data_IF_256124451181
#
_entry.id   IF_256124451181
#
_cell.length_a   1.000
_cell.length_b   1.000
_cell.length_c   1.000
_cell.angle_alpha   90.00
_cell.angle_beta   90.00
_cell.angle_gamma   90.00
#
_symmetry.space_group_name_H-M   'P 1'
#
loop_
_entity.id
_entity.type
_entity.pdbx_description
1 polymer ?
#
# COMPACT_ATOMS: atom_id res chain seq x y z
N UNK A 1 2.79 10.16 13.75
CA UNK A 1 2.83 8.73 14.23
C UNK A 1 1.12 8.01 14.18
N UNK A 2 1.22 7.06 13.53
CA UNK A 2 -0.01 6.10 13.64
C UNK A 2 -1.15 6.13 15.07
N UNK A 3 -0.24 6.78 16.16
CA UNK A 3 -0.79 6.35 17.51
C UNK A 3 -1.62 7.94 17.00
N UNK A 4 -1.67 8.81 17.05
CA UNK A 4 -1.79 10.01 16.76
C UNK A 4 -3.22 9.98 16.17
N UNK A 5 -2.84 8.99 15.24
CA UNK A 5 -4.37 9.18 14.23
C UNK A 5 -5.37 8.04 14.91
N UNK A 6 -4.86 7.66 15.58
CA UNK A 6 -5.94 6.60 16.58
C UNK A 6 -6.27 6.41 17.75
N UNK A 7 -5.37 8.02 18.65
CA UNK A 7 -5.99 8.76 19.79
C UNK A 7 -7.17 9.47 19.24
N UNK A 8 -7.07 9.84 18.54
CA UNK A 8 -8.35 10.91 18.11
C UNK A 8 -9.61 10.71 17.45
N UNK A 9 -10.43 9.97 18.15
CA UNK A 9 -11.93 9.23 17.76
C UNK A 9 -12.55 9.92 16.31
N UNK A 10 -12.36 11.67 16.21
CA UNK A 10 -13.07 12.01 15.07
C UNK A 10 -12.52 11.65 14.19
N UNK A 11 -11.12 10.65 13.63
CA UNK A 11 -10.39 10.06 12.60
C UNK A 11 -11.31 9.01 12.39
N UNK A 12 -11.57 8.41 13.37
CA UNK A 12 -12.20 6.91 13.02
C UNK A 12 -13.42 7.13 12.78
N UNK A 13 -14.45 8.24 13.26
CA UNK A 13 -16.02 8.69 12.93
C UNK A 13 -15.82 9.09 11.80
N UNK A 14 -14.81 10.33 11.48
CA UNK A 14 -14.80 10.78 9.50
C UNK A 14 -14.76 9.68 8.67
N UNK A 15 -13.40 8.56 9.30
CA UNK A 15 -13.40 7.22 7.72
C UNK A 15 -14.71 6.72 7.76
N UNK A 16 -15.47 6.28 8.99
CA UNK A 16 -16.89 5.49 8.80
C UNK A 16 -17.84 6.33 8.28
N UNK A 17 -18.08 7.40 7.88
CA UNK A 17 -18.66 8.65 7.50
C UNK A 17 -18.58 8.58 6.00
N UNK A 18 -17.04 8.84 5.44
CA UNK A 18 -17.19 8.44 4.23
C UNK A 18 -18.11 7.69 3.58
N UNK A 19 -18.37 8.43 2.49
CA UNK A 19 -19.91 7.74 1.38
C UNK A 19 -18.83 7.17 0.19
N UNK A 20 -17.92 7.41 -0.06
CA UNK A 20 -17.12 7.16 -0.80
C UNK A 20 -17.56 6.75 -2.48
N UNK A 21 -18.13 7.77 -3.19
CA UNK A 21 -19.21 7.59 -4.23
C UNK A 21 -18.95 6.98 -5.46
N UNK A 22 -17.66 6.89 -5.79
CA UNK A 22 -16.74 6.51 -6.51
C UNK A 22 -17.10 5.22 -7.12
N UNK A 23 -17.08 4.17 -5.77
CA UNK A 23 -16.98 3.07 -5.63
C UNK A 23 -18.73 2.03 -5.64
N UNK A 24 -19.27 3.49 -5.99
CA UNK A 24 -20.86 2.59 -6.06
C UNK A 24 -21.33 3.33 -6.94
N UNK A 25 -21.10 3.74 -8.24
CA UNK A 25 -21.46 4.78 -9.30
C UNK A 25 -22.66 4.67 -9.60
N UNK A 26 -23.35 3.11 -9.97
CA UNK A 26 -24.61 2.56 -9.64
C UNK A 26 -26.09 3.30 -9.07
N UNK A 27 -25.65 3.26 -8.03
CA UNK A 27 -26.76 3.88 -7.16
C UNK A 27 -26.83 5.48 -7.06
N UNK A 28 -25.70 6.41 -8.57
CA UNK A 28 -26.10 7.61 -8.69
C UNK A 28 -26.41 7.96 -9.83
N UNK A 29 -27.01 6.47 -10.97
CA UNK A 29 -27.74 6.88 -12.20
C UNK A 29 -28.89 6.97 -12.08
N UNK A 30 -29.17 8.35 -12.57
CA UNK A 30 -30.25 9.06 -12.97
C UNK A 30 -31.34 8.35 -13.95
N UNK A 31 -32.19 7.58 -13.76
CA UNK A 31 -33.34 7.26 -15.12
C UNK A 31 -33.54 7.80 -16.01
N UNK A 32 -33.91 9.18 -15.75
CA UNK A 32 -34.56 10.18 -16.43
C UNK A 32 -33.51 11.07 -17.49
N UNK A 33 -32.10 10.78 -16.98
CA UNK A 33 -30.71 11.07 -18.10
C UNK A 33 -31.29 10.64 -19.08
N UNK A 34 -30.44 10.49 -20.27
CA UNK A 34 -29.98 10.20 -21.64
C UNK A 34 -29.12 9.77 -21.39
N UNK A 35 -28.85 7.67 -21.68
CA UNK A 35 -27.67 7.34 -21.69
C UNK A 35 -27.22 7.26 -22.96
N UNK A 36 -25.82 7.00 -23.28
CA UNK A 36 -25.04 5.99 -24.15
C UNK A 36 -25.47 4.44 -24.15
N UNK A 37 -25.21 3.82 -25.45
CA UNK A 37 -25.49 2.35 -25.23
C UNK A 37 -24.09 1.52 -24.17
N UNK A 38 -22.75 2.94 -23.95
CA UNK A 38 -21.94 2.51 -23.49
C UNK A 38 -21.95 2.85 -21.84
N UNK A 39 -22.19 4.17 -21.75
CA UNK A 39 -23.12 4.62 -20.59
C UNK A 39 -23.65 3.66 -19.84
N UNK A 40 -24.48 3.01 -19.91
CA UNK A 40 -25.79 1.72 -19.87
C UNK A 40 -24.94 0.55 -19.29
N UNK A 41 -24.20 0.15 -20.10
CA UNK A 41 -23.08 -0.68 -20.52
C UNK A 41 -22.54 -0.73 -18.99
N UNK A 42 -21.70 0.04 -18.77
CA UNK A 42 -20.96 0.52 -17.71
C UNK A 42 -22.00 0.34 -16.33
N UNK A 43 -23.19 0.97 -16.23
CA UNK A 43 -23.50 1.35 -14.94
C UNK A 43 -24.36 -0.35 -14.86
N UNK A 44 -24.98 -0.97 -15.73
CA UNK A 44 -24.99 -2.04 -15.56
C UNK A 44 -24.03 -3.24 -15.08
N UNK A 45 -22.23 -3.14 -15.72
CA UNK A 45 -22.15 -4.03 -14.77
C UNK A 45 -21.28 -3.35 -13.63
N UNK A 46 -21.35 -2.34 -13.38
CA UNK A 46 -21.45 -1.59 -11.55
C UNK A 46 -22.45 -2.31 -10.72
N UNK A 47 -23.63 -2.63 -11.21
CA UNK A 47 -24.89 -2.58 -10.66
C UNK A 47 -24.62 -4.46 -10.60
N UNK A 48 -24.36 -5.12 -11.77
CA UNK A 48 -24.20 -6.46 -11.16
C UNK A 48 -22.39 -7.14 -9.87
N UNK A 49 -21.72 -6.30 -10.46
CA UNK A 49 -19.97 -6.23 -9.94
C UNK A 49 -20.44 -5.93 -7.90
N UNK A 50 -21.75 -6.52 -7.49
CA UNK A 50 -22.13 -5.74 -5.94
C UNK A 50 -21.49 -6.76 -5.02
N UNK A 51 -20.25 -6.52 -4.87
CA UNK A 51 -19.70 -6.46 -3.33
C UNK A 51 -19.63 -5.81 -2.87
N UNK A 52 -19.49 -5.79 -1.11
CA UNK A 52 -19.00 -4.40 -0.74
C UNK A 52 -17.79 -3.87 -0.81
N UNK A 53 -17.50 -3.22 -2.15
CA UNK A 53 -16.30 -2.51 -2.57
C UNK A 53 -16.56 -1.38 -1.62
N UNK A 54 -17.46 -0.16 -1.40
CA UNK A 54 -17.00 0.60 -0.21
C UNK A 54 -16.72 -0.66 1.14
N UNK A 55 -16.69 -0.78 1.54
CA UNK A 55 -16.42 -1.95 2.72
C UNK A 55 -14.70 -2.60 2.74
N UNK A 56 -14.27 -2.38 1.51
CA UNK A 56 -13.01 -3.24 1.19
C UNK A 56 -11.73 -2.18 1.23
N UNK A 57 -12.52 -1.02 0.20
CA UNK A 57 -11.95 0.21 0.57
C UNK A 57 -11.39 0.59 1.70
N UNK A 58 -12.88 0.96 2.66
CA UNK A 58 -12.53 0.96 4.11
C UNK A 58 -11.57 0.57 5.04
N UNK A 59 -11.32 -0.65 4.64
CA UNK A 59 -10.76 -2.11 4.85
C UNK A 59 -9.29 -1.65 4.70
N UNK A 60 -9.27 -1.12 3.21
CA UNK A 60 -7.68 -0.92 3.01
C UNK A 60 -7.16 0.35 3.58
N UNK A 61 -8.01 1.42 3.89
CA UNK A 61 -7.74 2.60 4.70
C UNK A 61 -7.05 2.11 6.12
N UNK A 62 -8.23 1.50 6.95
CA UNK A 62 -7.54 1.11 8.05
C UNK A 62 -6.13 0.33 8.50
N UNK A 63 -6.56 -0.64 7.34
CA UNK A 63 -4.54 -1.33 6.78
C UNK A 63 -3.64 -0.49 6.77
N UNK A 64 -3.48 0.50 6.22
CA UNK A 64 -2.78 2.05 5.60
C UNK A 64 -2.61 2.44 7.00
N UNK A 65 -3.03 2.79 7.76
CA UNK A 65 -3.32 3.17 9.00
C UNK A 65 -2.40 2.44 9.85
N UNK A 66 -2.91 1.02 9.96
CA UNK A 66 -2.36 0.52 10.68
C UNK A 66 -0.89 0.07 10.05
N UNK A 67 -0.08 0.31 8.98
CA UNK A 67 0.90 0.28 8.41
C UNK A 67 1.69 0.90 8.30
N UNK A 68 1.33 2.25 8.30
CA UNK A 68 2.34 3.22 8.20
C UNK A 68 1.44 4.42 7.92
N UNK A 69 1.87 6.32 9.32
CA UNK A 69 0.88 7.06 9.09
C UNK A 69 0.75 7.79 8.02
N UNK A 70 2.72 7.52 7.09
CA UNK A 70 2.35 7.75 6.08
C UNK A 70 2.01 8.12 4.51
N UNK A 71 1.77 6.05 4.23
CA UNK A 71 1.10 5.31 3.28
C UNK A 71 -0.48 5.80 3.97
N UNK A 72 -0.75 6.28 4.96
CA UNK A 72 -2.05 6.01 4.95
C UNK A 72 -2.94 8.15 4.11
N UNK A 73 -1.71 9.26 4.61
CA UNK A 73 -1.60 10.25 4.38
C UNK A 73 -1.72 10.35 2.30
N UNK A 74 -0.65 9.29 1.82
CA UNK A 74 -0.33 9.06 0.58
C UNK A 74 -2.01 8.83 0.30
N UNK A 75 -2.93 7.65 0.64
CA UNK A 75 -4.06 7.18 0.25
C UNK A 75 -5.17 8.23 0.52
N UNK A 76 -5.10 9.04 1.34
CA UNK A 76 -6.15 10.06 1.72
C UNK A 76 -5.80 11.14 0.85
N UNK A 77 -4.58 11.33 0.07
CA UNK A 77 -4.01 12.86 -0.36
C UNK A 77 -4.77 11.96 -2.20
N UNK A 78 -4.58 11.07 -2.16
CA UNK A 78 -4.76 10.14 -3.84
C UNK A 78 -6.61 10.62 -3.97
N UNK A 79 -6.96 10.07 -2.78
CA UNK A 79 -8.87 9.92 -2.31
C UNK A 79 -9.25 11.15 -2.89
N UNK A 80 -8.65 12.38 -2.32
CA UNK A 80 -8.78 13.79 -2.32
C UNK A 80 -8.63 14.25 -3.64
N UNK A 81 -7.76 13.90 -4.65
CA UNK A 81 -7.17 14.28 -5.53
C UNK A 81 -8.64 14.11 -6.83
N UNK A 82 -8.64 12.47 -6.59
CA UNK A 82 -9.99 12.19 -7.83
C UNK A 82 -10.98 12.70 -7.45
N UNK A 83 -11.41 12.85 -6.15
CA UNK A 83 -12.70 13.47 -5.64
C UNK A 83 -13.00 14.56 -6.57
N UNK A 84 -11.89 15.52 -6.36
CA UNK A 84 -11.70 16.99 -6.59
C UNK A 84 -11.62 16.62 -8.27
N UNK A 85 -10.91 16.00 -8.65
CA UNK A 85 -11.00 15.78 -10.51
C UNK A 85 -12.38 15.44 -10.79
N UNK A 86 -13.40 14.17 -10.62
CA UNK A 86 -14.77 14.05 -10.77
C UNK A 86 -15.78 15.20 -10.43
N UNK A 87 -15.24 16.16 -9.64
CA UNK A 87 -16.18 17.09 -9.24
C UNK A 87 -15.82 17.99 -10.24
N UNK A 88 -14.49 18.30 -10.44
CA UNK A 88 -14.49 19.09 -12.00
C UNK A 88 -14.95 18.57 -13.20
N UNK A 89 -14.84 17.11 -13.15
CA UNK A 89 -15.75 16.73 -14.94
C UNK A 89 -17.06 16.90 -14.46
N UNK A 90 -18.07 17.11 -13.37
CA UNK A 90 -19.00 16.56 -13.06
C UNK A 90 -19.71 18.04 -13.40
N UNK A 91 -18.90 19.09 -12.81
CA UNK A 91 -19.06 20.46 -12.74
C UNK A 91 -19.01 21.26 -14.31
N UNK A 92 -18.16 20.56 -14.88
CA UNK A 92 -18.02 20.78 -16.60
C UNK A 92 -18.47 20.00 -17.63
N UNK A 93 -19.43 18.86 -16.99
CA UNK A 93 -20.11 18.03 -17.87
C UNK A 93 -19.22 17.26 -18.92
N UNK A 94 -18.08 16.57 -18.21
CA UNK A 94 -16.98 16.35 -19.11
C UNK A 94 -17.43 14.52 -18.32
N UNK A 95 -17.05 13.74 -19.04
CA UNK A 95 -16.76 11.79 -18.85
C UNK A 95 -16.07 12.09 -16.93
N UNK A 96 -16.08 11.00 -16.64
CA UNK A 96 -15.52 10.38 -15.58
C UNK A 96 -15.04 9.29 -15.49
N UNK A 97 -13.94 8.73 -15.19
CA UNK A 97 -13.05 7.38 -15.13
C UNK A 97 -14.05 6.73 -14.17
N UNK A 98 -14.18 5.45 -15.03
CA UNK A 98 -14.56 4.27 -13.94
C UNK A 98 -13.41 3.20 -14.20
N UNK A 99 -13.31 3.24 -13.28
CA UNK A 99 -12.16 1.61 -12.93
C UNK A 99 -13.05 0.11 -13.42
N UNK A 100 -12.03 -0.79 -14.08
CA UNK A 100 -12.48 -1.94 -13.89
C UNK A 100 -12.02 -2.78 -12.80
N UNK A 101 -13.25 -2.82 -12.00
CA UNK A 101 -12.88 -4.06 -10.76
C UNK A 101 -12.64 -5.22 -10.99
N UNK A 102 -11.85 -5.49 -11.98
CA UNK A 102 -11.70 -7.07 -12.09
C UNK A 102 -12.25 -7.54 -10.42
N UNK A 103 -12.59 -9.01 -10.44
CA UNK A 103 -12.66 -9.74 -9.11
C UNK A 103 -11.31 -10.12 -8.40
N UNK A 104 -10.20 -10.07 -9.79
CA UNK A 104 -9.03 -10.39 -8.97
C UNK A 104 -8.09 -8.94 -8.69
N UNK A 105 -8.74 -7.39 -8.59
CA UNK A 105 -7.95 -6.91 -8.31
C UNK A 105 -8.70 -6.14 -6.82
N UNK A 106 -10.04 -6.58 -6.74
CA UNK A 106 -10.44 -6.47 -5.78
C UNK A 106 -10.06 -7.77 -4.40
N UNK A 107 -9.14 -8.29 -5.55
CA UNK A 107 -8.14 -9.49 -4.51
C UNK A 107 -7.31 -9.30 -3.33
N UNK A 108 -7.72 -9.71 -2.31
CA UNK A 108 -6.52 -9.76 -0.80
C UNK A 108 -5.58 -9.49 -0.85
N UNK A 109 -4.87 -9.38 -1.87
CA UNK A 109 -3.76 -8.82 -1.82
C UNK A 109 -3.32 -7.72 -2.57
N UNK A 110 -2.64 -6.58 -1.85
CA UNK A 110 -1.76 -6.12 -1.89
C UNK A 110 -1.40 -5.34 -2.71
N UNK A 111 -2.70 -5.41 -4.00
CA UNK A 111 -2.45 -4.43 -5.40
C UNK A 111 -3.21 -2.61 -5.24
N UNK A 112 -1.60 -1.96 -4.73
CA UNK A 112 -2.09 -0.64 -5.48
C UNK A 112 -2.88 -0.31 -6.49
N UNK A 113 -2.87 -1.48 -7.15
CA UNK A 113 -3.80 -1.65 -9.06
C UNK A 113 -5.05 -1.18 -8.92
N UNK A 114 -5.62 -0.90 -7.87
CA UNK A 114 -7.31 -0.04 -7.80
C UNK A 114 -7.19 0.94 -8.09
N UNK A 115 -6.12 1.77 -7.80
CA UNK A 115 -5.19 2.71 -7.61
C UNK A 115 -4.58 3.15 -8.92
N UNK A 116 -5.32 3.91 -10.04
CA UNK A 116 -4.37 4.57 -10.94
C UNK A 116 -3.29 4.93 -10.91
N UNK A 117 -2.19 4.33 -11.31
CA UNK A 117 -0.31 5.07 -11.31
C UNK A 117 -0.70 6.63 -11.52
N UNK A 118 -1.52 7.06 -12.37
CA UNK A 118 -1.89 8.47 -13.20
C UNK A 118 -1.76 9.64 -12.49
N UNK A 119 -2.49 9.05 -10.80
CA UNK A 119 -2.20 10.44 -9.78
C UNK A 119 -1.01 9.94 -8.59
N UNK A 120 -0.73 9.27 -8.98
CA UNK A 120 1.40 8.98 -8.59
C UNK A 120 1.93 10.34 -8.76
N UNK A 121 2.32 11.14 -7.59
CA UNK A 121 3.23 12.69 -7.84
C UNK A 121 2.57 13.43 -8.04
N UNK A 122 1.09 13.74 -7.69
CA UNK A 122 0.64 15.11 -7.61
C UNK A 122 0.28 15.11 -5.72
N UNK A 123 0.13 16.39 -5.47
CA UNK A 123 0.19 16.78 -4.23
C UNK A 123 -0.77 17.55 -3.69
N UNK A 124 -1.28 17.87 -2.73
CA UNK A 124 -2.60 18.74 -2.70
C UNK A 124 -2.59 20.16 -2.78
N UNK A 125 -0.98 20.41 -2.72
CA UNK A 125 -0.88 22.17 -3.21
C UNK A 125 -1.21 22.06 -4.63
N UNK A 126 -1.23 21.51 -5.61
CA UNK A 126 -1.81 20.78 -6.90
C UNK A 126 -3.05 21.30 -7.23
N UNK A 127 -3.75 21.13 -6.33
CA UNK A 127 -5.47 21.35 -6.40
C UNK A 127 -5.85 22.95 -6.24
N UNK A 128 -4.69 23.75 -5.97
CA UNK A 128 -5.42 25.01 -5.91
C UNK A 128 -5.09 25.94 -7.17
N UNK A 129 -4.91 25.58 -8.47
CA UNK A 129 -4.69 26.07 -9.36
C UNK A 129 -4.99 25.77 -10.69
N UNK A 130 -4.68 23.94 -10.85
CA UNK A 130 -4.85 23.15 -12.45
C UNK A 130 -5.56 21.88 -12.10
N UNK A 131 -6.96 22.08 -11.87
CA UNK A 131 -7.60 20.75 -12.02
C UNK A 131 -7.75 20.66 -13.66
N UNK A 132 -7.87 21.96 -14.02
CA UNK A 132 -8.48 21.57 -15.78
C UNK A 132 -6.79 20.77 -17.08
N UNK A 133 -5.48 20.71 -16.04
CA UNK A 133 -4.84 20.54 -16.90
C UNK A 133 -5.13 19.25 -15.96
N UNK A 134 -4.73 19.19 -14.65
CA UNK A 134 -4.70 17.90 -14.00
C UNK A 134 -5.48 16.69 -14.67
N UNK A 135 -6.75 17.17 -15.14
CA UNK A 135 -7.99 16.44 -15.93
C UNK A 135 -7.57 15.99 -16.97
N UNK A 136 -7.04 16.98 -18.06
CA UNK A 136 -6.21 16.59 -19.15
C UNK A 136 -5.09 15.88 -19.28
N UNK A 137 -4.28 16.15 -18.35
CA UNK A 137 -3.13 14.97 -18.08
C UNK A 137 -3.74 13.02 -17.72
N UNK A 138 -4.83 13.26 -16.77
CA UNK A 138 -5.92 12.16 -16.68
C UNK A 138 -5.93 11.31 -17.72
N UNK A 139 -7.23 12.19 -18.45
CA UNK A 139 -7.33 11.98 -19.77
C UNK A 139 -5.93 11.46 -20.96
N UNK A 140 -5.40 12.06 -21.09
CA UNK A 140 -4.03 11.11 -22.09
C UNK A 140 -3.04 9.89 -21.23
N UNK A 141 -3.13 10.16 -19.75
CA UNK A 141 -2.59 9.19 -19.35
C UNK A 141 -3.04 7.92 -18.89
N UNK A 142 -4.47 7.95 -18.78
CA UNK A 142 -5.59 7.07 -18.75
C UNK A 142 -5.32 5.87 -19.82
N UNK A 143 -5.03 4.75 -18.76
CA UNK A 143 -4.86 2.82 -19.66
C UNK A 143 -5.54 2.76 -20.56
N UNK A 144 -5.65 2.34 -21.67
CA UNK A 144 -6.52 1.89 -22.90
C UNK A 144 -7.91 1.44 -21.95
N UNK A 145 -7.63 0.26 -21.46
CA UNK A 145 -8.65 -0.15 -20.48
C UNK A 145 -9.49 0.77 -19.70
N UNK A 146 -9.36 1.90 -19.69
CA UNK A 146 -9.83 3.05 -18.78
C UNK A 146 -11.33 3.20 -19.38
N UNK A 147 -12.53 2.81 -18.45
CA UNK A 147 -14.04 3.21 -19.23
C UNK A 147 -14.63 4.89 -19.10
N UNK A 148 -14.82 4.95 -19.65
CA UNK A 148 -15.21 6.75 -19.56
C UNK A 148 -16.75 6.77 -19.56
N UNK A 149 -17.58 6.86 -18.29
CA UNK A 149 -18.53 7.41 -18.66
C UNK A 149 -19.07 8.93 -18.35
N UNK A 150 -20.47 9.23 -19.29
CA UNK A 150 -20.83 10.66 -19.12
C UNK A 150 -21.28 11.49 -18.01
N UNK A 151 -20.73 12.29 -17.50
CA UNK A 151 -21.08 12.69 -15.75
C UNK A 151 -22.73 13.12 -15.78
N UNK A 152 -23.01 13.74 -17.20
CA UNK A 152 -24.15 14.34 -17.12
C UNK A 152 -25.72 12.99 -16.73
N UNK A 153 -25.03 11.34 -16.66
CA UNK A 153 -26.23 10.70 -16.47
C UNK A 153 -26.41 10.18 -15.18
N UNK A 154 -25.90 11.08 -14.48
CA UNK A 154 -25.56 10.64 -12.73
C UNK A 154 -26.56 11.65 -12.12
N UNK A 155 -27.03 11.40 -11.03
CA UNK A 155 -27.99 12.41 -10.13
C UNK A 155 -26.78 13.71 -9.56
N UNK A 156 -27.23 14.64 -8.93
CA UNK A 156 -26.27 15.18 -8.39
C UNK A 156 -26.29 15.20 -6.63
N UNK A 157 -27.04 14.65 -6.39
CA UNK A 157 -26.53 13.30 -5.21
C UNK A 157 -24.85 12.97 -5.39
N UNK A 158 -24.27 12.55 -6.60
CA UNK A 158 -23.14 12.36 -6.97
C UNK A 158 -21.90 13.47 -6.56
N UNK A 159 -22.30 14.56 -7.01
CA UNK A 159 -21.51 15.26 -6.88
C UNK A 159 -21.41 15.76 -5.38
N UNK A 160 -22.61 16.32 -4.77
CA UNK A 160 -22.81 16.55 -3.25
C UNK A 160 -22.24 15.44 -2.44
N UNK A 161 -21.68 13.76 -2.68
CA UNK A 161 -21.72 12.80 -1.87
C UNK A 161 -19.80 13.34 -1.65
N UNK A 162 -19.50 13.41 -2.84
CA UNK A 162 -18.00 13.36 -3.60
C UNK A 162 -17.35 15.11 -2.91
N UNK A 163 -17.73 15.81 -2.66
CA UNK A 163 -18.12 16.88 -2.15
C UNK A 163 -17.86 16.91 -0.75
N UNK A 164 -19.05 16.12 -0.07
CA UNK A 164 -18.46 15.89 1.33
C UNK A 164 -17.29 15.00 1.63
N UNK A 165 -17.19 14.23 1.70
CA UNK A 165 -15.47 13.28 1.12
C UNK A 165 -14.61 14.07 1.18
N UNK A 166 -14.48 15.21 -0.03
CA UNK A 166 -13.74 15.57 -0.20
C UNK A 166 -13.34 16.54 1.34
N UNK A 167 -14.44 16.89 1.50
CA UNK A 167 -14.61 18.04 2.66
C UNK A 167 -13.69 17.13 4.21
N UNK A 168 -14.59 16.15 4.49
CA UNK A 168 -13.90 15.19 5.23
C UNK A 168 -12.15 14.97 5.24
N UNK A 169 -11.83 14.62 4.42
CA UNK A 169 -10.39 14.30 3.58
C UNK A 169 -9.47 15.61 4.00
N UNK A 170 -9.93 16.56 3.23
CA UNK A 170 -9.11 17.86 3.80
C UNK A 170 -9.52 18.29 5.21
N UNK A 171 -10.13 17.96 5.98
CA UNK A 171 -10.11 17.85 7.50
C UNK A 171 -9.32 17.06 8.38
N UNK A 172 -9.62 15.80 7.68
CA UNK A 172 -8.15 15.19 8.32
C UNK A 172 -6.52 14.98 8.06
N UNK A 173 -6.41 15.15 6.58
CA UNK A 173 -5.44 16.28 5.94
C UNK A 173 -4.74 16.83 6.98
N UNK A 174 -5.69 18.21 7.36
CA UNK A 174 -5.17 19.53 7.88
C UNK A 174 -5.12 19.15 9.53
N UNK A 175 -5.37 18.06 10.19
CA UNK A 175 -5.33 17.83 11.66
C UNK A 175 -4.17 17.11 11.43
N UNK A 176 -3.55 16.76 10.49
CA UNK A 176 -2.44 15.42 10.81
C UNK A 176 -0.89 16.29 10.20
N UNK A 177 -1.14 17.44 9.44
CA UNK A 177 -0.17 18.29 8.82
C UNK A 177 0.69 17.20 7.96
N UNK A 178 2.44 17.47 7.99
CA UNK A 178 3.25 17.03 7.17
C UNK A 178 3.87 15.84 8.22
N UNK A 179 3.85 14.71 8.02
CA UNK A 179 4.51 13.86 8.76
C UNK A 179 6.04 13.23 8.26
N UNK A 180 6.63 13.71 9.56
CA UNK A 180 7.93 13.76 9.70
C UNK A 180 8.91 12.42 10.50
N UNK A 181 9.62 11.84 9.90
CA UNK A 181 10.30 10.83 10.27
C UNK A 181 11.01 10.74 12.05
N UNK A 182 11.41 12.06 12.15
CA UNK A 182 12.05 11.75 13.60
C UNK A 182 10.75 12.03 14.61
N UNK A 183 9.26 12.06 14.26
CA UNK A 183 8.23 11.48 15.31
C UNK A 183 7.68 10.66 14.98
N UNK A 184 8.27 9.62 14.27
CA UNK A 184 7.44 7.67 14.45
C UNK A 184 7.90 7.18 15.00
N UNK A 185 7.22 6.92 15.92
CA UNK A 185 8.17 6.18 16.75
C UNK A 185 7.54 4.62 16.56
N UNK A 186 6.76 4.78 15.60
CA UNK A 186 6.94 2.76 14.94
C UNK A 186 8.43 2.74 14.07
N UNK A 187 8.60 3.53 13.69
CA UNK A 187 9.87 3.83 12.31
C UNK A 187 11.38 3.76 13.62
N UNK A 188 11.58 4.33 14.77
CA UNK A 188 12.28 4.41 15.47
C UNK A 188 12.42 3.18 16.38
N UNK A 189 11.47 2.46 16.71
CA UNK A 189 11.33 0.97 17.02
C UNK A 189 11.94 0.19 16.27
N UNK A 190 11.57 0.15 15.68
CA UNK A 190 12.66 -0.72 13.84
C UNK A 190 13.95 -0.96 13.82
N UNK A 191 14.26 0.99 14.05
CA UNK A 191 15.99 1.59 14.14
C UNK A 191 16.32 1.02 15.14
N UNK A 192 15.71 1.08 16.08
CA UNK A 192 16.15 0.64 17.54
C UNK A 192 16.64 -0.62 17.82
N UNK A 193 15.68 -1.60 17.30
CA UNK A 193 15.68 -3.27 16.85
C UNK A 193 16.84 -3.69 15.89
N UNK A 194 17.10 -2.67 14.91
CA UNK A 194 18.85 -2.73 13.95
C UNK A 194 19.45 -2.29 15.09
N UNK A 195 19.65 -1.23 15.34
CA UNK A 195 21.11 -1.11 15.69
C UNK A 195 21.42 -1.11 16.97
N UNK A 196 20.56 -1.68 18.09
CA UNK A 196 20.96 -1.90 19.18
C UNK A 196 20.38 -3.28 19.50
N UNK A 197 19.96 -4.23 18.73
CA UNK A 197 19.74 -5.88 19.05
C UNK A 197 20.35 -6.46 17.98
N UNK A 198 20.46 -6.03 16.92
CA UNK A 198 20.66 -6.84 15.04
C UNK A 198 21.74 -5.85 14.48
N UNK A 199 22.75 -5.27 15.36
CA UNK A 199 23.82 -4.37 15.26
C UNK A 199 24.46 -5.15 13.57
N UNK A 200 24.69 -6.04 13.55
CA UNK A 200 25.77 -6.91 12.80
C UNK A 200 25.17 -8.12 12.78
N UNK A 201 23.63 -8.20 12.14
CA UNK A 201 23.13 -8.94 11.52
C UNK A 201 22.34 -8.45 10.69
N UNK A 202 22.05 -8.72 9.31
CA UNK A 202 21.56 -8.74 8.30
C UNK A 202 19.71 -8.76 8.48
N UNK A 203 19.57 -8.09 8.01
CA UNK A 203 17.70 -8.06 8.60
C UNK A 203 16.49 -7.60 7.60
N UNK A 204 15.51 -8.43 7.35
CA UNK A 204 14.76 -8.39 6.28
C UNK A 204 13.46 -8.05 7.07
N UNK A 205 12.85 -7.06 5.90
CA UNK A 205 11.66 -6.06 6.89
C UNK A 205 10.66 -5.87 5.60
N UNK A 206 9.59 -6.17 6.27
CA UNK A 206 8.60 -7.09 5.23
C UNK A 206 7.43 -6.39 5.58
N UNK A 207 6.79 -5.03 4.62
CA UNK A 207 5.36 -4.73 4.65
C UNK A 207 4.11 -4.89 3.37
N UNK A 208 2.68 -5.05 3.72
CA UNK A 208 2.05 -4.95 2.56
C UNK A 208 2.40 -3.76 1.59
N UNK A 209 2.63 -2.65 1.91
CA UNK A 209 2.52 -1.50 0.69
C UNK A 209 3.92 -0.90 0.37
N UNK A 210 3.75 -1.02 -0.84
CA UNK A 210 5.03 0.05 -1.61
C UNK A 210 5.24 0.96 -0.83
N UNK A 211 4.48 2.32 -0.53
CA UNK A 211 4.65 3.78 0.08
C UNK A 211 5.07 3.19 1.81
N UNK A 212 5.10 2.37 2.10
CA UNK A 212 5.65 1.75 3.59
C UNK A 212 6.85 1.42 3.12
N UNK A 213 6.87 0.48 2.03
CA UNK A 213 8.48 -0.17 1.93
C UNK A 213 9.43 0.94 1.45
N UNK A 214 9.05 1.90 0.88
CA UNK A 214 10.06 3.04 0.92
C UNK A 214 10.17 4.41 1.60
N UNK A 215 9.08 4.62 2.42
CA UNK A 215 9.22 5.32 3.56
C UNK A 215 9.61 4.53 4.46
N UNK A 216 10.08 3.39 4.98
CA UNK A 216 10.46 3.10 5.95
C UNK A 216 11.80 2.71 5.34
N UNK A 217 12.68 2.56 3.77
CA UNK A 217 14.08 2.41 3.44
C UNK A 217 14.59 3.81 3.48
N UNK A 218 14.23 5.28 3.43
CA UNK A 218 14.46 6.48 3.55
C UNK A 218 14.47 7.18 4.63
N UNK A 219 13.36 6.25 5.21
CA UNK A 219 13.66 6.71 6.70
C UNK A 219 14.64 6.38 7.92
N UNK A 220 14.58 5.19 7.79
CA UNK A 220 16.37 4.49 8.33
C UNK A 220 17.34 4.82 7.76
N UNK A 221 17.78 5.29 6.76
CA UNK A 221 18.54 6.04 5.81
C UNK A 221 19.03 7.42 6.82
N UNK A 222 17.75 8.54 6.87
CA UNK A 222 17.68 9.36 7.62
C UNK A 222 17.94 9.02 8.90
N UNK A 223 17.54 8.31 9.79
CA UNK A 223 17.69 8.14 10.93
C UNK A 223 19.38 7.26 11.41
N UNK A 224 20.22 7.33 10.04
CA UNK A 224 21.51 6.76 10.27
C UNK A 224 21.62 5.32 10.04
N UNK A 225 20.84 4.75 9.62
CA UNK A 225 20.97 3.33 9.20
C UNK A 225 21.57 3.65 7.80
N UNK A 226 22.81 2.07 8.05
CA UNK A 226 23.28 1.98 6.57
C UNK A 226 22.93 0.89 5.72
N UNK A 227 23.47 1.25 4.03
CA UNK A 227 23.36 -0.13 3.61
C UNK A 227 21.54 -1.19 3.94
N UNK A 228 20.67 0.21 3.40
CA UNK A 228 19.26 -0.38 3.79
C UNK A 228 18.88 -0.44 1.82
N UNK A 229 17.99 -0.96 1.40
CA UNK A 229 16.97 -0.74 0.47
C UNK A 229 15.76 -0.99 0.38
N UNK A 230 15.19 -0.66 -0.73
CA UNK A 230 13.61 -1.02 -0.64
C UNK A 230 13.26 -1.74 -1.96
N UNK A 231 12.45 -3.00 -2.05
CA UNK A 231 12.08 -3.69 -3.37
C UNK A 231 10.72 -3.61 -2.73
N UNK A 232 10.03 -3.33 -3.86
CA UNK A 232 8.26 -3.18 -4.42
C UNK A 232 7.87 -3.59 -5.89
N UNK A 233 6.62 -3.86 -5.96
CA UNK A 233 6.24 -4.25 -7.02
C UNK A 233 6.40 -3.59 -8.26
N UNK A 234 6.92 -2.37 -8.29
CA UNK A 234 7.40 -1.52 -9.20
C UNK A 234 9.19 -1.31 -9.32
N UNK A 235 9.62 -2.32 -8.47
CA UNK A 235 11.50 -2.27 -8.81
C UNK A 235 11.89 -3.32 -10.20
N UNK A 236 12.63 -2.84 -11.24
CA UNK A 236 12.84 -3.22 -12.52
C UNK A 236 13.66 -4.32 -12.04
N UNK A 237 14.34 -4.59 -10.96
CA UNK A 237 15.28 -5.93 -11.00
C UNK A 237 15.55 -6.09 -9.23
N UNK A 238 14.33 -6.75 -8.40
CA UNK A 238 14.02 -7.49 -7.22
C UNK A 238 15.55 -8.52 -7.63
N UNK A 239 15.75 -8.99 -8.21
CA UNK A 239 17.06 -9.95 -8.01
C UNK A 239 18.29 -9.34 -7.72
N UNK A 240 18.61 -8.36 -8.06
CA UNK A 240 19.87 -7.50 -8.07
C UNK A 240 19.52 -6.92 -6.34
N UNK A 241 19.14 -6.78 -5.61
CA UNK A 241 18.76 -6.44 -4.39
C UNK A 241 19.07 -7.50 -3.73
N UNK A 242 17.92 -9.06 -3.82
CA UNK A 242 18.54 -9.87 -3.45
C UNK A 242 19.81 -10.80 -3.24
N UNK A 243 20.46 -10.67 -4.44
CA UNK A 243 21.78 -11.00 -4.49
C UNK A 243 22.88 -10.05 -3.51
N UNK A 244 22.47 -8.50 -3.91
CA UNK A 244 23.19 -7.71 -2.81
C UNK A 244 23.22 -7.77 -1.11
N UNK A 245 21.71 -8.24 -0.61
CA UNK A 245 21.40 -8.63 0.56
C UNK A 245 21.85 -10.06 0.81
N UNK A 246 21.62 -11.18 0.27
CA UNK A 246 22.27 -12.39 0.54
C UNK A 246 23.19 -13.00 -0.51
N UNK A 247 24.29 -12.03 -0.47
CA UNK A 247 25.64 -12.65 -1.48
C UNK A 247 26.62 -14.09 -1.54
N UNK A 248 25.74 -14.77 -0.28
CA UNK A 248 26.45 -15.96 0.09
C UNK A 248 25.65 -16.98 -0.93
N UNK A 249 24.19 -16.65 0.30
CA UNK A 249 23.09 -17.86 -0.23
C UNK A 249 22.91 -18.05 -2.23
N UNK A 250 23.84 -16.61 -2.71
CA UNK A 250 23.01 -16.89 -4.21
C UNK A 250 24.29 -16.67 -4.91
N UNK A 251 25.80 -17.37 -4.25
CA UNK A 251 26.81 -17.35 -5.08
C UNK A 251 26.57 -18.98 -6.20
N UNK A 252 26.75 -18.24 -7.58
CA UNK A 252 26.62 -19.61 -8.46
C UNK A 252 27.93 -20.06 -8.41
N UNK A 253 28.10 -21.50 -8.27
CA UNK A 253 29.28 -22.68 -7.93
C UNK A 253 29.99 -21.88 -8.79
N UNK A 254 31.67 -22.01 -8.52
CA UNK A 254 32.46 -21.65 -9.27
C UNK A 254 32.70 -22.67 -10.43
N UNK A 255 32.22 -23.66 -10.57
CA UNK A 255 32.40 -24.39 -11.73
C UNK A 255 31.59 -24.66 -12.95
N UNK A 256 30.69 -23.41 -12.81
CA UNK A 256 30.01 -22.80 -14.03
C UNK A 256 30.37 -22.17 -14.44
N UNK A 257 30.95 -20.78 -13.59
CA UNK A 257 31.10 -19.48 -14.52
C UNK A 257 32.82 -19.13 -14.01
N UNK A 258 33.65 -18.79 -14.92
CA UNK A 258 34.95 -18.34 -14.53
C UNK A 258 34.79 -16.99 -13.81
N UNK A 259 35.55 -16.71 -12.85
CA UNK A 259 35.47 -15.59 -12.39
C UNK A 259 35.59 -13.99 -12.57
N UNK A 260 35.52 -14.18 -13.90
CA UNK A 260 35.44 -12.85 -15.02
C UNK A 260 33.85 -12.84 -15.26
N UNK A 261 32.77 -13.63 -15.37
CA UNK A 261 31.40 -13.62 -15.56
C UNK A 261 30.54 -13.69 -14.07
N UNK A 262 30.89 -13.95 -12.91
CA UNK A 262 30.30 -13.89 -11.76
C UNK A 262 29.46 -12.35 -11.92
N UNK A 263 28.14 -11.97 -12.09
CA UNK A 263 27.87 -11.20 -12.01
C UNK A 263 28.25 -9.88 -11.15
N UNK A 264 28.77 -9.25 -11.28
CA UNK A 264 29.65 -8.17 -10.05
C UNK A 264 28.02 -7.64 -9.58
N UNK A 265 27.85 -7.53 -8.23
CA UNK A 265 27.43 -6.69 -7.36
C UNK A 265 26.66 -5.60 -7.73
N UNK A 266 25.66 -5.45 -8.45
CA UNK A 266 25.86 -3.57 -8.95
C UNK A 266 25.28 -2.87 -7.55
N UNK A 267 26.76 -2.59 -6.96
CA UNK A 267 26.34 -1.83 -5.73
C UNK A 267 26.90 -2.18 -4.30
N UNK A 268 26.89 -1.62 -3.16
CA UNK A 268 27.28 -2.23 -2.21
C UNK A 268 26.52 -2.70 -1.14
N UNK A 269 27.16 -4.00 -0.60
CA UNK A 269 26.41 -5.43 0.30
C UNK A 269 25.24 -4.46 1.37
N UNK A 270 23.99 -5.02 0.89
CA UNK A 270 22.99 -4.51 1.68
C UNK A 270 22.97 -5.39 3.33
N UNK A 271 22.16 -4.79 4.37
CA UNK A 271 22.49 -5.03 5.53
C UNK A 271 20.66 -5.01 5.91
N UNK A 272 19.94 -4.29 5.32
CA UNK A 272 19.08 -4.31 5.54
C UNK A 272 17.81 -4.01 4.60
N UNK A 273 17.15 -5.22 4.01
CA UNK A 273 15.97 -5.20 2.98
C UNK A 273 14.84 -5.00 3.10
N UNK A 274 14.11 -4.06 2.68
CA UNK A 274 12.70 -3.78 2.92
C UNK A 274 12.13 -3.87 1.78
N UNK A 275 11.12 -4.74 1.88
CA UNK A 275 10.53 -5.65 0.64
C UNK A 275 9.02 -5.88 1.28
N UNK A 276 8.33 -5.97 -0.22
CA UNK A 276 6.67 -6.08 -0.37
C UNK A 276 6.77 -7.66 -0.40
N UNK A 277 5.62 -8.18 -0.85
CA UNK A 277 5.62 -9.84 -0.85
C UNK A 277 6.25 -9.92 -2.33
N UNK A 278 6.32 -9.23 -3.18
CA UNK A 278 7.30 -9.14 -4.56
C UNK A 278 8.45 -9.92 -4.18
N UNK A 279 9.59 -9.89 -2.81
CA UNK A 279 10.36 -11.06 -2.63
C UNK A 279 9.82 -11.66 -2.23
N UNK A 280 8.45 -12.84 -2.24
CA UNK A 280 8.09 -13.83 -1.83
C UNK A 280 8.35 -15.06 -2.52
N UNK A 281 8.77 -14.75 -3.72
CA UNK A 281 8.91 -15.95 -4.91
C UNK A 281 10.16 -16.36 -5.50
N UNK A 282 11.15 -17.21 -5.31
CA UNK A 282 12.30 -17.50 -6.11
C UNK A 282 13.96 -16.85 -5.78
N UNK A 283 13.96 -16.02 -4.64
CA UNK A 283 15.18 -15.61 -4.18
C UNK A 283 15.45 -16.83 -2.94
N UNK A 284 16.95 -16.40 -2.94
CA UNK A 284 17.65 -17.13 -1.65
C UNK A 284 17.67 -15.45 -0.33
N UNK A 285 17.54 -15.74 0.69
CA UNK A 285 17.15 -14.66 1.73
C UNK A 285 18.19 -15.26 2.82
N UNK A 286 18.46 -16.00 2.86
CA UNK A 286 19.02 -17.14 4.09
C UNK A 286 20.24 -16.41 4.52
N UNK A 287 21.57 -15.46 4.12
CA UNK A 287 22.36 -15.21 4.91
C UNK A 287 21.95 -13.97 5.84
N UNK A 288 20.13 -13.86 6.07
CA UNK A 288 19.30 -13.21 7.31
C UNK A 288 19.37 -14.66 7.98
N UNK A 289 18.84 -14.28 9.41
CA UNK A 289 18.31 -15.17 9.93
C UNK A 289 17.08 -14.00 11.18
N UNK A 290 16.79 -12.52 10.26
CA UNK A 290 15.98 -11.45 11.12
C UNK A 290 15.16 -11.19 10.33
N UNK A 291 13.72 -11.24 10.37
CA UNK A 291 13.34 -11.21 9.88
C UNK A 291 11.83 -10.06 10.79
N UNK A 292 11.22 -8.94 9.71
CA UNK A 292 10.07 -8.37 10.55
C UNK A 292 9.41 -7.86 9.83
N UNK A 293 7.81 -8.63 10.66
CA UNK A 293 6.78 -7.74 10.07
C UNK A 293 6.47 -6.61 10.19
N UNK A 294 6.77 -5.26 9.34
CA UNK A 294 6.30 -3.91 10.07
C UNK A 294 4.86 -3.55 10.04
N UNK A 295 3.91 -4.49 9.68
CA UNK A 295 2.30 -4.44 9.60
C UNK A 295 2.41 -6.27 9.58
N UNK A 296 1.07 -6.29 9.72
CA UNK A 296 0.41 -7.27 10.07
C UNK A 296 -0.33 -8.13 8.54
N UNK A 297 0.05 -9.47 8.04
CA UNK A 297 -0.34 -9.50 7.04
C UNK A 297 -1.74 -10.24 7.54
N UNK A 298 -2.66 -10.21 6.80
CA UNK A 298 -4.29 -10.75 7.14
C UNK A 298 -4.42 -12.26 7.11
N UNK A 299 -3.41 -12.41 6.16
CA UNK A 299 -3.04 -14.49 5.79
C UNK A 299 -1.89 -14.60 6.98
N UNK A 300 -2.16 -15.50 7.93
CA UNK A 300 -1.35 -15.87 9.05
C UNK A 300 -0.28 -16.73 7.80
N UNK A 301 -0.41 -17.68 7.03
CA UNK A 301 0.25 -18.38 6.10
C UNK A 301 1.83 -16.93 5.59
N UNK A 302 1.27 -15.82 5.41
CA UNK A 302 2.11 -14.91 4.66
C UNK A 302 3.36 -14.76 6.12
N UNK A 303 3.04 -14.87 7.09
CA UNK A 303 4.12 -14.63 8.08
C UNK A 303 4.88 -15.79 8.33
N UNK A 304 4.11 -17.00 7.69
CA UNK A 304 5.01 -18.33 7.79
C UNK A 304 6.01 -18.26 6.46
N UNK A 305 4.87 -17.99 5.27
CA UNK A 305 6.24 -17.78 4.05
C UNK A 305 6.78 -16.88 4.07
N UNK A 306 7.21 -15.80 4.98
CA UNK A 306 8.08 -14.97 5.05
C UNK A 306 9.19 -14.96 5.62
N UNK A 307 8.17 -16.00 6.91
CA UNK A 307 10.23 -16.14 8.00
C UNK A 307 10.87 -17.30 6.80
N UNK A 308 9.84 -18.20 6.00
CA UNK A 308 10.62 -19.81 5.74
C UNK A 308 11.26 -19.25 3.83
N UNK A 309 11.46 -17.45 4.11
CA UNK A 309 12.53 -17.17 2.74
C UNK A 309 14.05 -17.25 3.69
N UNK A 310 13.87 -17.15 4.54
CA UNK A 310 15.11 -16.91 5.75
C UNK A 310 15.60 -18.66 6.48
N UNK A 311 14.17 -19.24 6.97
CA UNK A 311 14.70 -20.36 7.22
C UNK A 311 14.48 -21.70 5.91
N UNK A 312 15.61 -21.65 5.60
CA UNK A 312 15.45 -22.90 4.60
C UNK A 312 16.66 -24.01 4.86
N UNK A 313 16.81 -24.89 3.70
CA UNK A 313 17.93 -25.47 3.85
C UNK A 313 19.42 -24.55 3.61
N UNK A 314 20.57 -24.58 4.33
CA UNK A 314 21.31 -24.29 4.12
C UNK A 314 21.64 -22.76 4.89
N UNK A 315 20.70 -22.55 5.85
CA UNK A 315 20.90 -21.66 6.97
C UNK A 315 21.73 -22.18 7.97
N UNK A 316 22.38 -21.11 8.10
CA UNK A 316 23.59 -21.32 9.03
C UNK A 316 23.99 -21.23 10.56
N UNK A 317 22.28 -20.17 10.78
CA UNK A 317 22.07 -19.60 12.10
C UNK A 317 21.22 -21.03 12.54
N UNK A 318 21.38 -21.15 14.10
CA UNK A 318 20.29 -22.21 14.62
C UNK A 318 19.42 -21.58 14.93
N UNK A 319 18.73 -20.37 14.92
CA UNK A 319 17.56 -19.95 15.10
C UNK A 319 17.34 -18.85 14.16
N UNK A 320 15.59 -18.34 13.71
CA UNK A 320 15.43 -17.17 13.17
C UNK A 320 14.47 -16.74 14.11
N UNK A 321 14.96 -15.69 13.92
CA UNK A 321 14.02 -14.51 14.85
C UNK A 321 12.95 -13.75 14.19
N UNK A 322 11.95 -14.29 14.03
CA UNK A 322 10.64 -13.12 13.72
C UNK A 322 9.95 -12.56 14.41
N UNK A 323 10.01 -10.79 14.69
CA UNK A 323 9.19 -10.15 15.01
C UNK A 323 8.50 -9.33 14.21
N UNK A 324 7.19 -9.12 14.94
CA UNK A 324 6.32 -8.52 14.41
C UNK A 324 6.23 -6.50 15.35
N UNK A 325 6.14 -5.52 14.62
CA UNK A 325 6.00 -4.24 15.09
C UNK A 325 4.64 -3.96 15.15
N UNK A 326 3.80 -3.41 16.32
CA UNK A 326 2.41 -3.16 16.04
C UNK A 326 2.61 -2.21 16.63
N UNK A 327 1.61 -0.92 16.44
CA UNK A 327 0.84 0.13 17.44
C UNK A 327 -0.04 -0.50 18.68
N UNK A 328 0.46 0.02 19.81
CA UNK A 328 -1.04 -0.78 21.03
C UNK A 328 -1.85 -0.28 20.66
N UNK A 329 -2.31 1.11 20.27
CA UNK A 329 -3.90 1.66 19.80
C UNK A 329 -4.49 0.98 19.16
N UNK A 330 -3.47 0.74 17.62
CA UNK A 330 -3.75 0.19 16.43
C UNK A 330 -4.70 -1.63 16.98
N UNK A 331 -4.34 -1.78 17.55
CA UNK A 331 -4.22 -3.39 18.08
C UNK A 331 -5.18 -3.26 19.31
N UNK A 332 -5.39 -2.28 19.81
CA UNK A 332 -6.80 -2.12 20.60
C UNK A 332 -7.87 -2.21 19.70
N UNK A 333 -8.01 -1.13 19.10
CA UNK A 333 -9.19 -0.79 18.19
C UNK A 333 -9.38 -2.59 17.08
N UNK A 334 -8.42 -2.71 16.43
CA UNK A 334 -8.38 -3.92 15.43
C UNK A 334 -7.97 -5.50 15.88
N UNK A 335 -7.97 -5.25 17.47
CA UNK A 335 -7.66 -6.86 18.66
C UNK A 335 -6.92 -7.64 17.32
N UNK A 336 -6.33 -7.58 16.22
CA UNK A 336 -5.56 -8.22 15.43
C UNK A 336 -4.56 -9.44 16.06
N UNK A 337 -3.81 -9.33 17.41
CA UNK A 337 -3.03 -10.28 17.99
C UNK A 337 -3.87 -10.97 18.15
N UNK A 338 -5.17 -10.65 18.96
CA UNK A 338 -6.23 -11.99 19.57
C UNK A 338 -6.46 -12.96 18.70
N UNK A 339 -6.89 -12.19 17.30
CA UNK A 339 -7.01 -13.17 15.88
C UNK A 339 -6.29 -13.57 15.57
N UNK A 340 -5.17 -13.46 15.69
CA UNK A 340 -3.92 -14.02 14.98
C UNK A 340 -3.41 -15.34 16.48
N UNK A 341 -3.46 -15.38 16.98
CA UNK A 341 -3.51 -16.50 18.33
C UNK A 341 -4.78 -17.27 18.27
N UNK A 342 -5.91 -16.93 18.42
CA UNK A 342 -6.72 -18.00 17.78
C UNK A 342 -6.82 -18.30 16.37
N UNK A 343 -6.07 -17.91 15.30
CA UNK A 343 -5.72 -18.65 13.89
C UNK A 343 -4.75 -19.75 13.96
N UNK A 344 -3.55 -19.19 14.76
CA UNK A 344 -2.31 -20.07 14.81
C UNK A 344 -2.70 -21.24 15.68
N UNK A 345 -3.70 -20.70 17.38
CA UNK A 345 -4.29 -22.46 17.82
C UNK A 345 -4.70 -23.46 17.14
N UNK A 346 -5.73 -22.23 15.97
CA UNK A 346 -6.51 -23.34 15.29
C UNK A 346 -5.60 -24.32 14.08
N UNK A 347 -4.82 -23.66 13.64
CA UNK A 347 -3.87 -24.17 12.70
C UNK A 347 -2.73 -24.98 13.62
N UNK A 348 -2.71 -25.02 14.58
CA UNK A 348 -1.77 -26.07 15.61
C UNK A 348 -2.58 -27.38 15.88
N UNK A 349 -3.76 -27.20 15.94
CA UNK A 349 -5.06 -28.70 16.24
C UNK A 349 -5.64 -29.52 15.27
N UNK A 350 -4.64 -28.74 13.93
CA UNK A 350 -5.20 -29.54 12.44
C UNK A 350 -4.09 -30.24 11.83
#
# INVERSE_FOLDING_TARGET
DPARFMEDDQTLDDLRDLRLPRYDISGYDNPNARHSPEDKAIIEAARSGRGNVRGFVLSGLYKRLSSSGYSFIQSLTRQLIRNELWIYAIDHQLSVPTGSFSDDQLGLEGSDAADFESVDGLQVQDLSGNLEQMYESLVQSAPAQTKWVSSTVFTSRLRDDLQHDSELIKAMLGRFGTWQVETDSKLHALRDLIEQKHANDKVLVFTEYKDTAYYIAEGLQKLGVENVAAVAGDTDDPASYARRFSPVSNRVPTEQVSDAEAPALNGPELRVLVATDVLSEGQNLQDAHVVVNYDLPWAIIRLIQRAGRVDRVGQVHHEVNVYLISHQTVERTLKLRSRIRERLESAAKA
#
